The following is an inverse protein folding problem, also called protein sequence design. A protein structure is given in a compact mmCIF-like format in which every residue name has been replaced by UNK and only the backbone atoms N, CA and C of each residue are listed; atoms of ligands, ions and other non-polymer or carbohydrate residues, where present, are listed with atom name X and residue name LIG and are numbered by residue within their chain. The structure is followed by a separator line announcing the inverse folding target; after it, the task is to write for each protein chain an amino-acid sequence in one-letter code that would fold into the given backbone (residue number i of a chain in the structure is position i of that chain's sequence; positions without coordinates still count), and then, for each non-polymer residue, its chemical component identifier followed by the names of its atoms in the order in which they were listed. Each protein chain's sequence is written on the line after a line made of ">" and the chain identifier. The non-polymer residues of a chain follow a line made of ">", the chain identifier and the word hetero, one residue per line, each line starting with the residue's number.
data_IF_482644310313
#
_entry.id   IF_482644310313
#
_cell.length_a   1.000
_cell.length_b   1.000
_cell.length_c   1.000
_cell.angle_alpha   90.00
_cell.angle_beta   90.00
_cell.angle_gamma   90.00
#
_symmetry.space_group_name_H-M   'P 1'
#
loop_
_entity.id
_entity.type
_entity.pdbx_description
1 polymer ?
#
# COMPACT_ATOMS: atom_id res chain seq x y z
N UNK A 1 -6.10 -47.90 9.85
CA UNK A 1 -4.66 -46.83 10.04
C UNK A 1 -4.71 -45.33 10.09
N UNK A 2 -5.06 -44.81 11.19
CA UNK A 2 -5.20 -42.65 11.37
C UNK A 2 -3.94 -42.72 10.89
N UNK A 3 -3.46 -41.62 9.95
CA UNK A 3 -2.44 -40.96 9.42
C UNK A 3 -2.61 -39.68 9.99
N UNK A 4 -1.16 -39.72 11.42
CA UNK A 4 -1.35 -38.30 11.99
C UNK A 4 -0.42 -37.21 11.19
N UNK A 5 -0.81 -36.38 10.55
CA UNK A 5 -0.27 -35.24 10.12
C UNK A 5 1.25 -34.83 11.05
N UNK A 6 2.07 -34.72 11.01
CA UNK A 6 3.80 -34.29 11.61
C UNK A 6 3.25 -32.81 11.45
N UNK A 7 3.15 -32.15 12.68
CA UNK A 7 3.33 -30.90 12.72
C UNK A 7 4.90 -30.81 12.39
N UNK A 8 4.75 -29.79 11.04
CA UNK A 8 5.69 -29.36 10.73
C UNK A 8 6.57 -27.84 11.48
N UNK A 9 7.07 -28.52 12.62
CA UNK A 9 7.82 -27.00 13.55
C UNK A 9 7.93 -26.37 12.54
N UNK A 10 7.64 -24.70 13.06
CA UNK A 10 7.81 -23.25 13.18
C UNK A 10 9.25 -23.25 12.52
N UNK A 11 9.49 -22.83 10.87
CA UNK A 11 10.80 -22.31 10.69
C UNK A 11 11.17 -21.06 11.06
N UNK A 12 12.36 -20.62 11.33
CA UNK A 12 12.45 -19.18 11.99
C UNK A 12 12.25 -18.38 10.74
N UNK A 13 11.68 -17.76 11.13
CA UNK A 13 11.65 -16.69 9.83
C UNK A 13 12.76 -15.92 9.23
N UNK A 14 13.17 -16.73 7.83
CA UNK A 14 14.29 -15.84 7.51
C UNK A 14 14.28 -14.62 6.82
N UNK A 15 14.67 -13.75 7.79
CA UNK A 15 14.80 -12.87 7.26
C UNK A 15 15.59 -12.37 6.09
N UNK A 16 14.99 -12.89 4.88
CA UNK A 16 16.08 -12.69 3.58
C UNK A 16 16.29 -11.29 3.48
N UNK A 17 17.11 -10.83 3.76
CA UNK A 17 17.86 -9.51 3.28
C UNK A 17 17.15 -8.78 1.57
N UNK A 18 15.59 -8.18 1.86
CA UNK A 18 15.60 -8.02 0.26
C UNK A 18 16.70 -7.70 -0.58
N UNK A 19 16.99 -8.09 -1.70
CA UNK A 19 17.77 -8.14 -2.58
C UNK A 19 17.01 -6.59 -3.04
N UNK A 20 17.78 -5.83 -2.73
CA UNK A 20 17.37 -4.33 -3.68
C UNK A 20 17.42 -4.50 -5.27
N UNK A 21 16.68 -4.10 -5.72
CA UNK A 21 16.14 -3.85 -7.63
C UNK A 21 16.66 -2.08 -7.58
N UNK A 22 17.81 -1.88 -7.69
CA UNK A 22 17.85 -0.84 -8.36
C UNK A 22 17.39 -0.89 -10.17
N UNK A 23 16.68 0.13 -9.94
CA UNK A 23 15.84 0.24 -11.57
C UNK A 23 15.83 1.58 -11.87
N UNK A 24 15.64 2.16 -12.74
CA UNK A 24 15.26 3.19 -13.40
C UNK A 24 13.82 3.75 -13.32
N UNK A 25 13.01 2.44 -13.19
CA UNK A 25 11.84 3.06 -13.53
C UNK A 25 11.29 2.44 -11.67
N UNK A 26 10.44 2.99 -11.55
CA UNK A 26 9.50 2.63 -10.17
C UNK A 26 9.03 1.12 -10.32
N UNK A 27 9.42 0.34 -8.97
CA UNK A 27 8.66 -1.23 -9.11
C UNK A 27 7.70 -0.91 -7.87
N UNK A 28 6.68 -1.69 -7.81
CA UNK A 28 5.51 -1.95 -7.16
C UNK A 28 5.52 -3.06 -5.85
N UNK A 29 5.85 -3.10 -4.58
CA UNK A 29 6.12 -4.34 -3.74
C UNK A 29 4.89 -4.23 -2.75
N UNK A 30 4.18 -5.88 -2.52
CA UNK A 30 3.03 -5.69 -2.34
C UNK A 30 3.64 -6.92 -0.68
N UNK A 31 4.74 -6.43 -0.36
CA UNK A 31 5.59 -7.67 1.00
C UNK A 31 5.05 -6.48 1.51
N UNK A 32 4.42 -5.58 2.09
CA UNK A 32 4.43 -4.75 3.50
C UNK A 32 2.80 -4.20 3.67
N UNK A 33 1.74 -4.58 2.96
CA UNK A 33 0.40 -4.58 2.61
C UNK A 33 0.22 -5.46 4.26
N UNK A 34 -0.42 -4.38 5.02
CA UNK A 34 -1.23 -4.25 6.38
C UNK A 34 -2.30 -5.40 5.93
N UNK A 35 -2.47 -6.61 6.81
CA UNK A 35 -3.71 -7.62 6.86
C UNK A 35 -4.59 -7.05 7.80
N UNK A 36 -5.38 -6.42 7.37
CA UNK A 36 -6.64 -5.72 8.08
C UNK A 36 -7.59 -5.47 6.92
N UNK A 37 -9.27 -5.76 7.46
CA UNK A 37 -10.25 -5.28 6.75
C UNK A 37 -11.19 -4.63 6.36
N UNK A 38 -10.40 -3.07 7.05
CA UNK A 38 -10.66 -1.57 6.51
C UNK A 38 -9.52 -1.07 5.28
N UNK A 39 -8.64 -1.02 5.44
CA UNK A 39 -7.58 -0.61 4.92
C UNK A 39 -6.84 -1.24 4.33
N UNK A 40 -6.70 -2.66 4.48
CA UNK A 40 -5.73 -3.89 3.37
C UNK A 40 -5.82 -3.49 2.21
N UNK A 41 -5.49 -4.78 1.37
CA UNK A 41 -6.06 -4.92 -0.16
C UNK A 41 -7.31 -5.70 0.41
N UNK A 42 -8.73 -4.65 -0.52
CA UNK A 42 -9.83 -5.53 -0.53
C UNK A 42 -9.71 -6.67 -1.91
N UNK A 43 -9.35 -7.84 -1.42
CA UNK A 43 -9.01 -9.15 -1.63
C UNK A 43 -10.04 -10.26 -1.88
N UNK A 44 -10.41 -10.14 -0.48
CA UNK A 44 -11.51 -11.37 0.14
C UNK A 44 -12.74 -10.67 0.51
N UNK A 45 -13.93 -11.65 0.95
CA UNK A 45 -15.02 -11.11 1.31
C UNK A 45 -15.06 -10.99 2.82
N UNK A 46 -14.04 -11.04 3.21
CA UNK A 46 -13.46 -11.05 4.91
C UNK A 46 -13.62 -9.35 5.06
N UNK A 47 -12.83 -8.26 4.10
CA UNK A 47 -12.56 -6.73 3.53
C UNK A 47 -14.68 -6.09 4.28
N UNK A 48 -14.49 -5.16 4.67
CA UNK A 48 -15.45 -4.37 5.31
C UNK A 48 -16.13 -3.66 3.73
N UNK A 49 -14.97 -3.46 2.89
CA UNK A 49 -15.61 -2.79 2.12
C UNK A 49 -16.07 -4.15 0.80
N UNK A 50 -15.32 -5.19 0.79
CA UNK A 50 -16.18 -6.35 -0.22
C UNK A 50 -17.09 -5.99 -1.03
N UNK A 51 -18.50 -5.84 -0.20
CA UNK A 51 -19.68 -5.99 -0.78
C UNK A 51 -19.82 -4.94 -1.29
N UNK A 52 -19.77 -3.71 -1.00
CA UNK A 52 -19.81 -2.52 -1.48
C UNK A 52 -19.23 -2.02 -2.98
N UNK A 53 -18.04 -2.31 -3.24
CA UNK A 53 -16.99 -2.00 -3.84
C UNK A 53 -17.36 -2.88 -5.18
N UNK A 54 -17.29 -2.25 -6.50
CA UNK A 54 -17.35 -3.16 -7.52
C UNK A 54 -15.93 -3.88 -7.54
N UNK A 55 -15.42 -5.40 -7.49
CA UNK A 55 -14.07 -5.43 -7.58
C UNK A 55 -13.28 -5.39 -8.46
N UNK A 56 -14.01 -5.75 -9.80
CA UNK A 56 -13.52 -5.77 -10.90
C UNK A 56 -12.99 -4.55 -11.42
N UNK A 57 -13.90 -3.16 -11.14
CA UNK A 57 -13.78 -1.68 -11.08
C UNK A 57 -12.66 -1.64 -10.29
N UNK A 58 -12.98 -1.62 -9.09
CA UNK A 58 -11.49 -1.28 -7.73
C UNK A 58 -10.00 -1.83 -8.50
N UNK A 59 -9.98 -3.49 -8.63
CA UNK A 59 -8.94 -4.04 -9.09
C UNK A 59 -8.20 -3.53 -10.56
N UNK A 60 -9.19 -3.20 -11.36
CA UNK A 60 -8.75 -2.55 -12.60
C UNK A 60 -8.04 -1.25 -12.50
N UNK A 61 -8.97 0.09 -11.65
CA UNK A 61 -8.18 0.70 -11.65
C UNK A 61 -6.80 0.91 -10.59
N UNK A 62 -6.47 -0.07 -9.68
CA UNK A 62 -5.40 0.04 -8.98
C UNK A 62 -4.29 -0.92 -10.04
N UNK A 63 -4.65 -1.68 -10.64
CA UNK A 63 -3.46 -2.40 -11.25
C UNK A 63 -3.28 -1.16 -12.69
N UNK A 64 -3.77 -0.02 -13.28
CA UNK A 64 -3.82 0.88 -13.74
C UNK A 64 -2.68 1.67 -13.22
N UNK A 65 -3.08 2.16 -12.00
CA UNK A 65 -2.46 3.04 -11.32
C UNK A 65 -0.60 2.08 -11.22
N UNK A 66 -0.69 0.85 -10.64
CA UNK A 66 0.69 -0.08 -10.77
C UNK A 66 1.17 0.18 -12.22
N UNK A 67 0.43 0.04 -13.42
CA UNK A 67 1.05 0.00 -14.45
C UNK A 67 1.52 1.60 -14.76
N UNK A 68 1.10 2.34 -14.65
CA UNK A 68 1.14 3.95 -14.90
C UNK A 68 2.47 4.19 -14.25
N UNK A 69 2.75 3.86 -12.60
CA UNK A 69 4.28 3.75 -11.81
C UNK A 69 5.41 3.28 -12.67
N UNK A 70 5.17 2.12 -13.10
CA UNK A 70 5.89 0.92 -13.48
C UNK A 70 6.66 1.70 -15.02
N UNK A 71 6.13 2.49 -15.38
CA UNK A 71 6.48 2.99 -16.30
C UNK A 71 7.34 4.65 -16.37
N UNK A 72 7.38 4.95 -15.10
CA UNK A 72 7.82 6.39 -14.56
C UNK A 72 9.15 6.07 -13.55
N UNK A 73 10.14 7.14 -13.99
CA UNK A 73 10.89 7.50 -12.86
C UNK A 73 10.48 7.81 -11.53
N UNK A 74 11.19 7.94 -10.45
CA UNK A 74 10.35 8.94 -9.42
C UNK A 74 10.86 10.30 -9.75
N UNK A 75 11.54 11.20 -10.35
CA UNK A 75 11.65 12.10 -10.92
C UNK A 75 10.06 12.56 -11.54
N UNK A 76 10.23 11.58 -12.06
CA UNK A 76 8.69 11.92 -12.92
C UNK A 76 7.32 11.89 -12.34
N UNK A 77 7.35 11.27 -11.40
CA UNK A 77 6.49 10.75 -10.15
C UNK A 77 6.27 11.83 -9.30
N UNK A 78 7.16 13.02 -9.09
CA UNK A 78 7.28 13.92 -8.44
C UNK A 78 6.65 14.53 -9.02
N UNK A 79 6.65 14.98 -10.40
CA UNK A 79 6.68 16.34 -10.79
C UNK A 79 4.93 15.84 -10.91
N UNK A 80 3.91 14.97 -11.12
CA UNK A 80 2.53 15.00 -11.38
C UNK A 80 2.18 15.56 -10.13
N UNK A 81 0.55 16.48 -10.64
CA UNK A 81 0.02 17.28 -9.91
C UNK A 81 -0.85 16.23 -8.79
N UNK A 82 -0.97 16.84 -7.64
CA UNK A 82 -1.41 16.00 -6.44
C UNK A 82 -2.89 15.69 -6.56
N UNK A 83 -3.81 16.73 -7.51
CA UNK A 83 -5.34 16.48 -7.41
C UNK A 83 -5.50 15.49 -8.71
N UNK A 84 -5.21 15.09 -9.37
CA UNK A 84 -4.95 14.09 -10.68
C UNK A 84 -5.18 12.83 -10.27
N UNK A 85 -5.95 11.92 -11.47
CA UNK A 85 -5.62 10.64 -11.04
C UNK A 85 -3.76 10.08 -11.26
N UNK A 86 -3.74 8.96 -10.63
CA UNK A 86 -2.49 9.00 -10.47
C UNK A 86 -1.37 10.17 -10.07
N UNK A 87 -1.85 11.24 -9.22
CA UNK A 87 -1.53 12.43 -8.46
C UNK A 87 -0.85 11.99 -7.61
N UNK A 88 0.57 12.00 -7.16
CA UNK A 88 1.19 12.10 -6.23
C UNK A 88 1.32 13.20 -5.31
N UNK A 89 1.12 12.60 -3.61
CA UNK A 89 0.80 13.60 -2.31
C UNK A 89 1.55 12.69 -1.46
N UNK A 90 2.44 13.73 -0.36
CA UNK A 90 3.38 13.09 0.79
C UNK A 90 2.66 13.88 2.19
N UNK A 91 2.14 12.62 2.91
CA UNK A 91 2.12 13.31 4.14
C UNK A 91 2.86 12.55 5.07
N UNK A 92 3.39 13.36 6.22
CA UNK A 92 4.19 12.67 7.38
C UNK A 92 3.58 12.43 7.78
N UNK A 93 3.74 11.20 9.00
CA UNK A 93 3.16 10.23 9.18
C UNK A 93 2.33 10.32 10.39
N UNK A 94 3.29 11.25 11.17
CA UNK A 94 2.72 11.88 12.64
C UNK A 94 1.07 12.67 12.34
N UNK A 95 0.94 12.88 11.16
CA UNK A 95 -0.56 13.64 10.28
C UNK A 95 -1.49 12.48 10.01
N UNK A 96 -1.06 11.52 10.18
CA UNK A 96 -2.36 10.81 10.35
C UNK A 96 -3.20 10.56 11.46
N UNK A 97 -4.40 10.28 10.70
CA UNK A 97 -5.94 10.62 12.10
C UNK A 97 -5.32 9.55 13.25
N UNK A 98 -5.46 10.32 14.72
CA UNK A 98 -5.61 8.99 15.61
C UNK A 98 -6.07 8.08 15.77
N UNK A 99 -7.38 8.02 15.14
CA UNK A 99 -8.43 6.98 15.32
C UNK A 99 -7.96 5.87 14.04
N UNK A 100 -6.85 5.57 13.34
CA UNK A 100 -6.04 4.83 12.26
C UNK A 100 -4.81 4.68 12.90
N UNK A 101 -4.82 4.16 14.47
CA UNK A 101 -3.74 4.00 14.96
C UNK A 101 -2.91 2.63 14.52
N UNK A 102 -3.88 1.42 14.16
CA UNK A 102 -3.42 0.63 13.21
C UNK A 102 -2.28 0.76 11.86
N UNK A 103 -2.72 1.69 11.46
CA UNK A 103 -1.63 1.99 9.77
C UNK A 103 -0.51 2.92 10.15
N UNK A 104 -0.85 3.99 11.53
CA UNK A 104 0.24 4.90 12.10
C UNK A 104 1.35 3.93 12.72
N UNK A 105 1.14 2.40 13.53
CA UNK A 105 1.73 2.10 14.21
C UNK A 105 2.54 0.85 12.77
N UNK A 106 1.77 0.48 11.59
CA UNK A 106 2.47 -0.31 10.57
C UNK A 106 3.61 1.03 9.96
N UNK A 107 3.43 1.99 9.76
CA UNK A 107 4.45 3.30 9.27
C UNK A 107 5.72 3.52 10.48
N UNK A 108 5.15 3.38 11.66
CA UNK A 108 6.25 3.65 12.72
C UNK A 108 7.37 2.28 13.06
N UNK A 109 6.26 0.60 12.48
CA UNK A 109 6.99 -0.20 12.72
C UNK A 109 8.64 -0.11 11.29
N UNK A 110 7.81 0.04 10.44
CA UNK A 110 8.58 0.31 9.09
C UNK A 110 9.97 1.46 9.34
N UNK A 111 9.56 2.33 10.39
CA UNK A 111 10.60 3.65 10.62
C UNK A 111 10.15 3.99 9.11
N UNK A 112 8.82 4.83 9.24
CA UNK A 112 9.00 5.84 7.92
C UNK A 112 8.42 7.41 8.40
N UNK A 113 8.99 8.13 8.57
CA UNK A 113 8.40 9.28 8.53
C UNK A 113 7.59 10.06 7.58
N UNK A 114 7.38 9.54 6.26
CA UNK A 114 6.72 9.75 5.39
C UNK A 114 6.42 8.37 4.33
N UNK A 115 4.45 9.03 4.14
CA UNK A 115 3.88 8.22 3.29
C UNK A 115 3.97 8.62 1.80
N UNK A 116 3.59 8.44 1.09
CA UNK A 116 3.78 8.42 -0.61
C UNK A 116 2.01 8.01 -0.76
N UNK A 117 1.12 8.61 -1.07
CA UNK A 117 0.12 8.70 -1.69
C UNK A 117 -0.03 8.93 -2.97
N UNK A 118 -0.70 7.60 -3.49
CA UNK A 118 -1.11 7.87 -5.40
C UNK A 118 -2.70 7.85 -5.16
N UNK A 119 -3.36 9.06 -5.85
CA UNK A 119 -4.84 9.00 -6.15
C UNK A 119 -5.01 7.73 -7.22
N UNK A 120 -5.63 7.00 -7.16
CA UNK A 120 -6.87 6.34 -8.23
C UNK A 120 -7.89 5.93 -8.19
N UNK A 121 -9.05 7.04 -9.08
CA UNK A 121 -10.53 7.49 -9.00
C UNK A 121 -10.46 8.12 -7.84
N UNK A 122 -11.55 7.41 -6.73
CA UNK A 122 -11.71 7.55 -5.37
C UNK A 122 -11.25 6.95 -4.66
N UNK A 123 -10.26 6.61 -4.30
CA UNK A 123 -8.87 5.94 -3.22
C UNK A 123 -7.81 6.31 -3.33
N UNK A 124 -6.90 6.10 -2.59
CA UNK A 124 -5.58 6.58 -2.40
C UNK A 124 -4.74 4.96 -2.02
N UNK A 125 -3.62 5.17 -2.86
CA UNK A 125 -3.11 4.00 -2.77
C UNK A 125 -1.93 4.76 -1.42
N UNK A 126 -1.74 3.60 -0.45
CA UNK A 126 -0.57 4.53 0.39
C UNK A 126 0.37 3.99 1.13
N UNK A 127 1.80 4.01 1.10
CA UNK A 127 3.22 3.49 0.89
C UNK A 127 4.16 4.38 1.22
N UNK A 128 4.94 3.55 1.39
CA UNK A 128 6.46 4.25 1.04
C UNK A 128 7.40 3.92 0.26
N UNK A 129 8.53 4.96 0.00
CA UNK A 129 9.29 4.46 -0.97
C UNK A 129 11.10 4.07 -0.38
N UNK A 130 11.62 3.47 -1.42
CA UNK A 130 12.76 2.66 -0.62
C UNK A 130 13.45 3.13 -2.17
N UNK A 131 14.41 3.64 -2.24
CA UNK A 131 15.94 3.68 -4.03
C UNK A 131 14.41 3.88 -5.18
N UNK A 132 14.06 2.29 -6.07
CA UNK A 132 13.30 2.53 -6.59
C UNK A 132 11.89 1.96 -6.30
N UNK A 133 11.72 1.49 -5.37
CA UNK A 133 10.27 0.51 -5.06
C UNK A 133 9.61 1.68 -4.34
N UNK A 134 7.97 1.05 -4.95
CA UNK A 134 7.06 1.86 -4.01
C UNK A 134 6.32 0.74 -2.71
N UNK A 135 6.20 0.66 -1.50
CA UNK A 135 5.53 -0.48 -0.94
C UNK A 135 4.83 0.04 -0.42
N UNK A 136 3.36 -0.67 -1.20
CA UNK A 136 1.58 -0.37 -0.85
C UNK A 136 1.79 -0.58 0.82
N UNK A 137 1.32 -0.41 1.58
CA UNK A 137 1.28 -0.11 2.74
C UNK A 137 -0.34 -0.39 2.99
N UNK A 138 -1.11 0.06 2.22
CA UNK A 138 -2.48 0.26 2.81
C UNK A 138 -3.39 1.38 1.56
N UNK A 139 -4.95 1.14 1.72
CA UNK A 139 -5.44 1.85 0.87
C UNK A 139 -6.51 2.50 1.68
N UNK A 140 -6.61 4.13 0.93
CA UNK A 140 -7.55 4.98 1.94
C UNK A 140 -9.01 4.59 0.43
N UNK A 141 -9.84 3.78 1.26
CA UNK A 141 -11.14 4.09 0.32
C UNK A 141 -12.01 4.83 0.98
N UNK A 142 -11.99 5.72 1.95
CA UNK A 142 -12.94 6.64 2.26
C UNK A 142 -12.66 8.01 2.48
N UNK A 143 -11.30 8.57 2.09
CA UNK A 143 -10.59 10.18 2.86
C UNK A 143 -11.30 10.20 3.64
N UNK A 144 -10.81 9.10 5.03
CA UNK A 144 -10.63 9.59 6.22
C UNK A 144 -9.15 9.08 7.06
N UNK A 145 -8.35 8.92 5.95
CA UNK A 145 -7.20 8.45 6.92
C UNK A 145 -5.96 9.62 7.53
N UNK A 146 -6.40 10.84 7.05
CA UNK A 146 -5.82 12.35 7.04
C UNK A 146 -6.70 13.56 6.87
N UNK A 147 -6.06 14.59 7.13
CA UNK A 147 -6.73 15.79 6.79
C UNK A 147 -6.19 16.23 5.34
N UNK A 148 -6.68 16.43 4.50
CA UNK A 148 -6.72 16.68 3.08
C UNK A 148 -6.54 17.93 2.56
N UNK A 149 -6.48 18.98 3.43
CA UNK A 149 -6.85 20.39 3.35
C UNK A 149 -8.09 20.65 2.48
N UNK A 150 -8.57 21.99 2.77
CA UNK A 150 -9.47 22.37 2.12
C UNK A 150 -8.89 23.18 0.68
#
# INVERSE_FOLDING_TARGET
>A
MKKSFKDTSSSPAISKKLLETNSDFVLVSFQKVVDCNTYGLCLTREHDRHNELNQKHYNTELLKLFGYLCKKTWQEVQNVRHNTNYGLETLKVKDIHNLKQHILTAFEDLNKEVMYIFRFKDYRACGYREKSTFYLVCIDYDYSLYNHGK
#
